data_IF_119702275325
#
_entry.id   IF_119702275325
#
_cell.length_a   1.000
_cell.length_b   1.000
_cell.length_c   1.000
_cell.angle_alpha   90.00
_cell.angle_beta   90.00
_cell.angle_gamma   90.00
#
_symmetry.space_group_name_H-M   'P 1'
#
loop_
_entity.id
_entity.type
_entity.pdbx_description
1 polymer ?
#
# COMPACT_ATOMS: atom_id res chain seq x y z
N UNK A 1 5.90 -12.54 -5.09
CA UNK A 1 5.45 -12.28 -3.39
C UNK A 1 6.16 -13.46 -2.65
N UNK A 2 7.24 -12.70 -1.58
CA UNK A 2 6.76 -13.40 -0.29
C UNK A 2 6.24 -12.87 0.55
N UNK A 3 5.93 -13.90 1.21
CA UNK A 3 5.08 -14.30 2.56
C UNK A 3 5.60 -15.02 3.89
N UNK A 4 5.47 -13.83 4.73
CA UNK A 4 5.82 -14.63 6.43
C UNK A 4 4.05 -15.15 7.10
N UNK A 5 4.36 -16.47 7.56
CA UNK A 5 3.31 -17.01 8.62
C UNK A 5 3.62 -16.64 9.74
N UNK A 6 3.14 -16.21 10.73
CA UNK A 6 3.66 -16.52 12.50
C UNK A 6 2.13 -16.95 13.10
N UNK A 7 2.77 -18.14 13.67
CA UNK A 7 1.23 -18.69 14.39
C UNK A 7 1.53 -20.04 15.14
N UNK A 8 1.32 -20.15 16.52
CA UNK A 8 2.26 -21.05 17.49
C UNK A 8 1.77 -22.33 17.27
N UNK A 9 0.53 -22.36 16.90
CA UNK A 9 -0.04 -23.97 15.94
C UNK A 9 0.03 -24.59 14.88
N UNK A 10 1.26 -25.63 14.73
CA UNK A 10 1.58 -25.81 13.86
C UNK A 10 0.67 -26.47 12.64
N UNK A 11 -0.57 -27.12 13.16
CA UNK A 11 -1.74 -27.55 12.16
C UNK A 11 -2.72 -26.25 11.75
N UNK A 12 -2.60 -25.21 12.62
CA UNK A 12 -3.32 -23.73 12.09
C UNK A 12 -2.47 -23.14 10.50
N UNK A 13 -1.02 -23.16 11.25
CA UNK A 13 -0.18 -22.56 10.03
C UNK A 13 0.14 -23.21 8.94
N UNK A 14 -0.21 -24.58 9.20
CA UNK A 14 0.45 -25.74 7.98
C UNK A 14 -1.03 -25.61 7.19
N UNK A 15 -2.51 -25.42 7.64
CA UNK A 15 -3.50 -25.40 6.52
C UNK A 15 -3.43 -23.90 6.33
N UNK A 16 -2.93 -22.62 6.57
CA UNK A 16 -3.17 -21.36 6.24
C UNK A 16 -1.96 -21.24 5.15
N UNK A 17 -0.98 -21.92 5.26
CA UNK A 17 0.42 -22.32 3.89
C UNK A 17 -0.47 -22.73 2.95
N UNK A 18 -0.93 -24.18 3.08
CA UNK A 18 -1.49 -24.99 2.48
C UNK A 18 -2.68 -24.37 0.93
N UNK A 19 -3.58 -23.44 1.59
CA UNK A 19 -4.89 -22.51 1.25
C UNK A 19 -3.58 -21.40 0.72
N UNK A 20 -2.80 -20.62 1.06
CA UNK A 20 -2.14 -20.04 0.11
C UNK A 20 -0.69 -20.40 -1.10
N UNK A 21 -0.47 -21.42 -1.04
CA UNK A 21 0.10 -22.15 -1.86
C UNK A 21 -0.85 -22.62 -3.01
N UNK A 22 -1.89 -23.47 -2.82
CA UNK A 22 -3.03 -23.62 -3.60
C UNK A 22 -3.45 -21.90 -4.27
N UNK A 23 -3.43 -21.25 -3.31
CA UNK A 23 -4.02 -19.74 -4.64
C UNK A 23 -2.65 -19.63 -5.34
N UNK A 24 -1.51 -19.85 -5.36
CA UNK A 24 -0.50 -19.42 -5.87
C UNK A 24 -0.15 -20.03 -6.80
N UNK A 25 -0.07 -21.40 -6.97
CA UNK A 25 0.06 -21.90 -7.93
C UNK A 25 -1.17 -22.08 -9.22
N UNK A 26 -2.36 -20.96 -8.98
CA UNK A 26 -2.94 -20.66 -10.11
C UNK A 26 -2.80 -19.65 -10.70
N UNK A 27 -2.01 -18.38 -9.66
CA UNK A 27 -1.56 -16.96 -10.24
C UNK A 27 -0.04 -17.32 -10.96
N UNK A 28 0.47 -18.24 -11.18
CA UNK A 28 1.27 -18.90 -11.79
C UNK A 28 3.18 -17.64 -11.77
N UNK A 29 2.95 -17.24 -10.46
CA UNK A 29 4.12 -16.71 -9.79
C UNK A 29 4.85 -17.24 -8.93
N UNK A 30 6.37 -17.05 -9.10
CA UNK A 30 7.29 -17.52 -8.10
C UNK A 30 7.06 -16.57 -6.30
N UNK A 31 6.46 -17.48 -5.71
CA UNK A 31 6.32 -17.14 -4.45
C UNK A 31 6.79 -18.26 -3.69
N UNK A 32 7.25 -17.35 -2.45
CA UNK A 32 7.99 -17.98 -0.87
C UNK A 32 6.71 -17.86 0.34
N UNK A 33 7.27 -19.09 0.82
CA UNK A 33 5.85 -18.54 2.24
C UNK A 33 7.23 -19.27 3.24
N UNK A 34 7.60 -18.34 4.30
CA UNK A 34 7.96 -19.16 5.46
C UNK A 34 7.44 -18.83 6.90
N UNK A 35 7.45 -19.90 7.70
CA UNK A 35 6.49 -20.04 8.37
C UNK A 35 7.18 -19.68 10.09
N UNK A 36 6.73 -19.54 10.69
CA UNK A 36 7.49 -19.33 11.84
C UNK A 36 6.35 -19.69 12.77
N UNK A 37 6.72 -20.23 14.28
CA UNK A 37 6.20 -20.89 14.89
C UNK A 37 5.77 -19.86 16.45
N UNK A 38 7.00 -19.05 16.55
CA UNK A 38 6.70 -18.25 17.51
C UNK A 38 7.36 -16.83 17.13
N UNK A 39 6.81 -15.67 17.83
CA UNK A 39 7.44 -14.18 17.60
C UNK A 39 9.10 -13.73 17.38
N UNK A 40 9.38 -14.62 18.11
CA UNK A 40 11.32 -14.42 18.64
C UNK A 40 11.97 -15.08 17.02
N UNK A 41 11.55 -16.45 17.15
CA UNK A 41 11.91 -17.03 15.21
C UNK A 41 11.31 -15.82 14.11
N UNK A 42 10.53 -15.31 14.30
CA UNK A 42 9.95 -14.51 12.92
C UNK A 42 11.07 -13.41 13.02
N UNK A 43 11.35 -12.66 14.56
CA UNK A 43 11.99 -11.31 14.46
C UNK A 43 13.70 -11.38 14.32
N UNK A 44 14.61 -12.87 14.51
CA UNK A 44 15.32 -13.57 13.82
C UNK A 44 15.35 -13.38 12.45
N UNK A 45 14.59 -14.25 12.11
CA UNK A 45 14.21 -14.60 10.54
C UNK A 45 14.31 -12.97 9.36
N UNK A 46 13.32 -12.10 10.19
CA UNK A 46 13.59 -10.66 9.55
C UNK A 46 15.39 -10.11 9.54
N UNK A 47 15.93 -10.29 9.88
CA UNK A 47 17.48 -9.72 9.93
C UNK A 47 17.73 -10.19 8.63
N UNK A 48 17.40 -11.05 8.36
CA UNK A 48 18.18 -12.32 6.93
C UNK A 48 17.13 -11.84 5.99
N UNK A 49 15.57 -11.75 6.18
CA UNK A 49 14.55 -11.39 5.06
C UNK A 49 13.60 -10.68 5.10
N UNK A 50 13.52 -9.79 4.02
CA UNK A 50 11.77 -8.95 3.91
C UNK A 50 11.21 -9.94 3.19
N UNK A 51 9.93 -9.23 3.51
CA UNK A 51 8.56 -10.16 2.87
C UNK A 51 7.48 -8.79 2.13
N UNK A 52 6.25 -9.64 1.55
CA UNK A 52 5.82 -8.50 1.09
C UNK A 52 4.45 -8.46 1.75
N UNK A 53 4.12 -9.37 2.48
CA UNK A 53 2.81 -9.44 3.45
C UNK A 53 3.33 -10.40 4.18
N UNK A 54 2.52 -10.11 5.61
CA UNK A 54 2.96 -11.06 7.02
C UNK A 54 1.38 -11.30 7.45
N UNK A 55 0.97 -12.66 7.81
CA UNK A 55 0.43 -13.82 8.59
C UNK A 55 0.61 -13.96 9.84
N UNK A 56 -0.17 -12.85 10.82
CA UNK A 56 -0.18 -13.12 12.17
C UNK A 56 -1.00 -13.43 12.76
N UNK A 57 -0.80 -14.27 13.77
CA UNK A 57 -1.91 -14.72 14.46
C UNK A 57 -1.37 -13.44 16.15
N UNK A 58 -2.90 -12.96 16.10
CA UNK A 58 -2.65 -11.90 17.69
C UNK A 58 -1.94 -12.41 18.78
N UNK A 59 -2.80 -13.93 19.16
CA UNK A 59 -2.47 -14.66 20.25
C UNK A 59 -1.13 -15.64 19.39
N UNK A 60 -0.04 -15.51 20.28
CA UNK A 60 1.28 -15.98 19.87
C UNK A 60 1.69 -16.98 21.07
N UNK A 61 0.85 -17.79 22.01
CA UNK A 61 1.30 -18.38 22.89
C UNK A 61 1.49 -17.40 24.48
N UNK A 62 2.84 -17.14 24.38
CA UNK A 62 3.17 -15.68 25.39
C UNK A 62 3.22 -15.21 25.06
N UNK A 63 3.65 -14.50 23.77
CA UNK A 63 3.29 -12.99 23.07
C UNK A 63 2.50 -13.05 22.36
N UNK A 64 2.22 -11.80 22.00
CA UNK A 64 1.33 -10.84 21.21
C UNK A 64 1.59 -10.40 19.78
N UNK A 65 0.96 -10.88 18.76
CA UNK A 65 1.03 -10.61 17.74
C UNK A 65 0.76 -9.00 16.95
N UNK A 66 0.17 -8.40 17.55
CA UNK A 66 -0.21 -6.56 17.89
C UNK A 66 1.50 -5.93 18.02
N UNK A 67 2.05 -6.53 19.11
CA UNK A 67 3.76 -6.18 19.20
C UNK A 67 3.98 -6.69 18.42
N UNK A 68 4.30 -8.08 17.87
CA UNK A 68 5.05 -8.41 16.86
C UNK A 68 4.57 -7.36 15.38
N UNK A 69 3.30 -7.13 15.07
CA UNK A 69 3.69 -5.91 14.07
C UNK A 69 3.60 -5.02 14.47
N UNK A 70 3.86 -4.14 15.47
CA UNK A 70 4.86 -3.22 15.70
C UNK A 70 5.83 -2.60 15.31
N UNK A 71 6.59 -4.35 16.01
CA UNK A 71 7.95 -4.27 16.15
C UNK A 71 8.64 -4.69 14.23
N UNK A 72 7.58 -5.57 13.44
CA UNK A 72 7.61 -5.41 11.83
C UNK A 72 8.02 -4.12 11.33
N UNK A 73 6.64 -2.99 11.36
CA UNK A 73 6.22 -1.79 11.51
C UNK A 73 7.37 -0.72 11.32
N UNK A 74 8.07 -0.98 12.76
CA UNK A 74 9.57 -0.28 12.91
C UNK A 74 10.38 -0.38 11.91
N UNK A 75 10.43 -1.79 11.53
CA UNK A 75 11.85 -1.80 10.21
C UNK A 75 10.80 -1.46 8.90
N UNK A 76 9.88 -1.79 8.78
CA UNK A 76 8.90 -1.49 7.26
C UNK A 76 8.11 -1.13 7.36
N UNK A 77 7.94 0.29 7.80
CA UNK A 77 6.58 0.94 8.19
C UNK A 77 5.22 0.58 6.46
N UNK A 78 6.09 0.06 5.66
CA UNK A 78 5.29 -0.42 4.34
C UNK A 78 5.01 -1.74 4.68
N UNK A 79 5.30 -2.29 5.27
CA UNK A 79 4.91 -3.96 5.22
C UNK A 79 3.44 -4.19 5.27
N UNK A 80 3.12 -5.20 5.16
CA UNK A 80 1.16 -5.52 4.68
C UNK A 80 1.17 -6.18 6.03
N UNK A 81 0.75 -6.18 6.90
CA UNK A 81 -0.03 -7.33 8.07
C UNK A 81 -1.50 -7.33 8.05
N UNK A 82 -1.41 -8.89 8.00
CA UNK A 82 -2.86 -9.54 7.98
C UNK A 82 -3.32 -10.32 9.23
N UNK A 83 -3.67 -9.78 9.96
CA UNK A 83 -4.13 -10.83 11.28
C UNK A 83 -4.66 -11.54 11.12
N UNK A 84 -4.42 -12.98 11.81
CA UNK A 84 -5.41 -14.38 11.78
C UNK A 84 -5.84 -14.24 12.83
N UNK A 85 -6.91 -14.54 13.58
CA UNK A 85 -7.19 -14.88 14.85
C UNK A 85 -8.65 -15.47 15.53
N UNK A 86 -9.35 -16.09 16.22
CA UNK A 86 -10.15 -16.53 16.83
C UNK A 86 -10.76 -15.33 17.60
N UNK A 87 -10.79 -13.86 17.97
CA UNK A 87 -10.79 -13.22 18.72
C UNK A 87 -11.10 -11.98 17.77
N UNK A 88 -12.89 -11.11 18.10
CA UNK A 88 -12.47 -10.03 17.35
C UNK A 88 -13.02 -8.85 17.84
N UNK A 89 -12.15 -8.97 19.42
CA UNK A 89 -12.15 -8.24 20.52
C UNK A 89 -10.86 -7.25 19.86
N UNK A 90 -10.02 -7.81 19.51
CA UNK A 90 -8.72 -7.12 19.18
C UNK A 90 -8.50 -6.17 17.65
N UNK A 91 -9.82 -6.02 17.15
CA UNK A 91 -10.05 -5.37 15.87
C UNK A 91 -9.45 -3.83 16.25
N UNK A 92 -9.69 -3.51 17.40
CA UNK A 92 -9.41 -2.11 17.71
C UNK A 92 -7.63 -1.66 17.55
N UNK A 93 -7.13 -2.72 18.74
CA UNK A 93 -5.74 -2.79 18.51
C UNK A 93 -5.23 -3.36 17.09
N UNK A 94 -5.80 -3.73 16.24
CA UNK A 94 -4.96 -4.32 14.74
C UNK A 94 -5.15 -2.79 13.91
N UNK A 95 -6.10 -1.68 14.13
CA UNK A 95 -6.25 -0.64 13.50
C UNK A 95 -4.82 0.35 14.24
N UNK A 96 -4.39 0.76 15.31
CA UNK A 96 -3.67 1.09 15.86
C UNK A 96 -2.00 0.65 14.77
N UNK A 97 -1.87 -0.44 14.32
CA UNK A 97 -0.72 -0.80 13.62
C UNK A 97 -1.13 -0.59 12.23
N UNK A 98 -1.73 -0.07 11.98
CA UNK A 98 -2.65 -0.04 10.22
C UNK A 98 -2.17 -1.59 9.51
N UNK A 99 -3.09 -2.13 10.17
CA UNK A 99 -3.19 -3.99 9.62
C UNK A 99 -3.83 -3.57 8.30
N UNK A 100 -3.78 -4.66 7.48
CA UNK A 100 -3.95 -4.55 6.41
C UNK A 100 -5.19 -5.09 5.96
N UNK A 101 -5.83 -6.25 6.67
CA UNK A 101 -6.66 -7.13 6.68
C UNK A 101 -6.62 -7.51 8.23
N UNK A 102 -8.05 -8.47 8.50
CA UNK A 102 -8.26 -9.01 9.87
C UNK A 102 -9.09 -10.64 9.10
N UNK A 103 -8.66 -11.33 9.05
CA UNK A 103 -9.15 -12.80 9.05
C UNK A 103 -9.74 -13.53 10.68
N UNK A 104 -10.98 -13.32 10.96
CA UNK A 104 -11.41 -14.34 12.12
C UNK A 104 -11.39 -15.76 11.37
N UNK A 105 -11.03 -16.37 12.67
CA UNK A 105 -11.00 -18.17 12.19
C UNK A 105 -12.10 -18.54 11.85
N UNK A 106 -12.39 -19.62 11.78
CA UNK A 106 -11.90 -20.32 10.30
C UNK A 106 -11.48 -19.60 9.60
N UNK A 107 -10.01 -20.16 9.06
CA UNK A 107 -9.26 -19.36 7.99
C UNK A 107 -9.78 -20.39 6.29
N UNK A 108 -10.70 -19.58 6.06
CA UNK A 108 -11.06 -20.39 4.65
C UNK A 108 -10.48 -19.88 3.14
N UNK A 109 -11.14 -21.02 2.05
CA UNK A 109 -10.16 -20.55 0.84
C UNK A 109 -10.97 -19.39 0.51
N UNK A 110 -12.11 -19.27 0.99
CA UNK A 110 -12.55 -17.74 -0.06
C UNK A 110 -11.62 -16.76 0.85
N UNK A 111 -11.54 -16.64 1.92
CA UNK A 111 -11.05 -15.44 3.09
C UNK A 111 -10.32 -15.01 2.12
N UNK A 112 -9.05 -16.19 1.97
CA UNK A 112 -7.49 -16.18 1.52
C UNK A 112 -7.56 -16.11 0.40
N UNK A 113 -8.32 -15.85 -1.07
CA UNK A 113 -8.52 -15.91 -2.50
C UNK A 113 -9.17 -14.36 -2.28
N UNK A 114 -9.56 -13.49 -1.90
CA UNK A 114 -10.32 -12.30 -1.59
C UNK A 114 -9.08 -11.43 -1.33
N UNK A 115 -8.30 -11.71 0.07
CA UNK A 115 -7.13 -11.43 0.54
C UNK A 115 -6.44 -11.24 -0.51
N UNK A 116 -5.85 -12.13 -1.21
CA UNK A 116 -4.46 -12.63 -2.19
C UNK A 116 -4.66 -11.73 -3.32
N UNK A 117 -6.05 -11.77 -3.18
CA UNK A 117 -6.32 -10.97 -4.81
C UNK A 117 -6.11 -9.23 -4.39
N UNK A 118 -6.64 -8.67 -2.95
CA UNK A 118 -6.34 -7.31 -3.17
C UNK A 118 -4.91 -6.95 -2.64
N UNK A 119 -4.20 -8.07 -1.95
CA UNK A 119 -2.49 -8.19 -2.28
C UNK A 119 -2.14 -7.73 -3.95
N UNK A 120 -2.74 -8.80 -4.51
CA UNK A 120 -1.88 -8.63 -6.07
C UNK A 120 -2.07 -7.55 -6.40
N UNK A 121 -3.56 -6.94 -6.40
CA UNK A 121 -3.47 -5.66 -6.74
C UNK A 121 -3.17 -4.39 -6.41
N UNK A 122 -2.48 -4.35 -4.97
CA UNK A 122 -1.31 -3.23 -4.67
C UNK A 122 -0.14 -3.49 -5.12
N UNK A 123 0.23 -5.03 -5.40
CA UNK A 123 2.23 -5.12 -5.82
C UNK A 123 2.01 -4.60 -7.54
N UNK A 124 1.05 -5.37 -8.19
CA UNK A 124 0.70 -5.01 -9.74
C UNK A 124 0.50 -3.25 -9.68
N UNK A 125 -0.02 -2.32 -8.85
CA UNK A 125 -0.02 -1.07 -8.67
C UNK A 125 1.18 0.02 -8.61
N UNK A 126 2.30 -1.44 -8.00
CA UNK A 126 3.47 -0.58 -7.33
C UNK A 126 4.65 -0.91 -8.32
N UNK A 127 4.12 -1.96 -8.89
CA UNK A 127 5.31 -2.69 -10.67
C UNK A 127 4.52 -1.26 -11.97
N UNK A 128 3.11 -0.46 -12.01
CA UNK A 128 3.25 0.18 -12.66
C UNK A 128 3.87 1.30 -13.33
N UNK A 129 4.20 1.83 -14.33
CA UNK A 129 4.88 2.92 -14.37
C UNK A 129 4.48 3.62 -15.76
N UNK A 130 4.41 5.00 -15.68
CA UNK A 130 4.48 5.73 -16.42
C UNK A 130 4.94 6.34 -17.52
N UNK A 131 5.22 5.63 -18.62
CA UNK A 131 6.14 5.94 -19.89
C UNK A 131 5.44 7.06 -20.80
N UNK A 132 6.34 7.94 -20.71
CA UNK A 132 6.06 9.17 -21.75
C UNK A 132 7.32 9.35 -22.73
N UNK A 133 7.78 10.48 -23.75
CA UNK A 133 8.70 10.52 -24.46
C UNK A 133 9.06 11.90 -23.51
N UNK A 134 10.63 12.02 -23.37
CA UNK A 134 11.18 13.28 -23.09
C UNK A 134 11.87 13.48 -23.59
N UNK A 135 12.52 14.51 -24.38
CA UNK A 135 13.92 14.95 -24.69
C UNK A 135 14.16 13.87 -26.02
N UNK A 136 13.47 13.47 -26.87
CA UNK A 136 13.68 12.54 -27.58
C UNK A 136 14.10 11.40 -27.16
N UNK A 137 13.78 11.10 -26.14
CA UNK A 137 14.09 9.30 -24.95
C UNK A 137 12.87 8.94 -24.33
N UNK A 138 12.64 7.70 -24.28
CA UNK A 138 11.44 7.08 -23.73
C UNK A 138 12.06 6.82 -22.19
N UNK A 139 10.90 7.72 -21.49
CA UNK A 139 11.11 7.38 -19.74
C UNK A 139 10.06 6.59 -19.10
N UNK A 140 10.62 6.04 -18.41
CA UNK A 140 9.79 5.52 -17.28
C UNK A 140 9.87 6.14 -16.21
N UNK A 141 8.61 6.05 -14.98
CA UNK A 141 8.91 6.48 -13.97
C UNK A 141 7.83 5.70 -12.99
N UNK A 142 7.76 4.71 -12.22
CA UNK A 142 7.05 4.05 -11.60
C UNK A 142 5.73 5.02 -10.60
N UNK A 143 4.58 4.80 -10.51
CA UNK A 143 3.42 5.42 -9.88
C UNK A 143 3.74 5.57 -8.46
N UNK A 144 4.50 5.01 -7.79
CA UNK A 144 4.79 5.21 -6.77
C UNK A 144 6.03 5.92 -6.18
N UNK A 145 6.74 6.33 -7.29
CA UNK A 145 7.51 7.63 -6.88
C UNK A 145 7.28 8.96 -7.36
N UNK A 146 5.55 9.14 -8.05
CA UNK A 146 5.30 10.18 -8.85
C UNK A 146 4.37 10.74 -7.61
N UNK A 147 4.90 11.96 -7.48
CA UNK A 147 4.59 13.37 -6.03
C UNK A 147 2.88 13.59 -6.51
N UNK A 148 3.11 13.85 -7.54
CA UNK A 148 2.08 15.03 -8.64
C UNK A 148 2.37 15.22 -10.09
N UNK A 149 1.54 15.54 -10.69
CA UNK A 149 1.70 16.12 -11.94
C UNK A 149 0.87 17.63 -12.52
N UNK A 150 1.02 18.45 -13.23
CA UNK A 150 0.70 19.47 -13.83
C UNK A 150 0.53 19.65 -15.09
N UNK A 151 -0.19 20.54 -15.66
CA UNK A 151 -0.33 20.42 -16.75
C UNK A 151 -0.42 21.79 -17.11
N UNK A 152 0.23 22.72 -17.56
CA UNK A 152 0.57 24.06 -18.84
C UNK A 152 0.05 23.82 -20.24
N UNK A 153 -0.67 24.47 -20.60
CA UNK A 153 -0.90 24.26 -22.34
C UNK A 153 -1.01 23.02 -22.67
N UNK A 154 0.01 22.45 -23.13
CA UNK A 154 0.51 21.21 -23.53
C UNK A 154 1.44 20.18 -23.09
N UNK A 155 2.25 21.65 -21.77
CA UNK A 155 2.99 20.33 -21.55
C UNK A 155 2.82 19.76 -20.15
N UNK A 156 2.72 18.45 -19.85
CA UNK A 156 2.69 18.17 -18.81
C UNK A 156 3.93 17.92 -17.74
N UNK A 157 4.24 18.73 -16.17
CA UNK A 157 5.19 18.68 -15.34
C UNK A 157 5.18 17.44 -14.78
N UNK A 158 5.95 16.23 -14.56
CA UNK A 158 6.00 15.08 -13.35
C UNK A 158 6.84 15.38 -12.61
N UNK A 159 6.34 15.44 -11.08
CA UNK A 159 7.30 15.75 -10.43
C UNK A 159 7.29 14.45 -9.31
N UNK A 160 8.39 13.72 -9.09
CA UNK A 160 8.86 12.44 -8.35
C UNK A 160 9.23 13.13 -7.04
N UNK A 161 9.63 11.68 -6.24
CA UNK A 161 10.35 12.03 -4.83
C UNK A 161 12.21 12.73 -5.42
N UNK A 162 12.85 12.06 -6.27
CA UNK A 162 13.92 12.44 -6.59
C UNK A 162 14.08 13.11 -7.93
N UNK A 163 12.80 13.54 -8.86
CA UNK A 163 12.95 13.92 -9.93
C UNK A 163 11.80 14.99 -10.71
N UNK A 164 12.19 15.69 -11.55
CA UNK A 164 11.30 16.07 -12.42
C UNK A 164 11.41 16.32 -14.04
N UNK A 165 10.48 15.84 -14.63
CA UNK A 165 10.36 15.65 -15.92
C UNK A 165 9.23 16.47 -16.66
N UNK A 166 9.52 16.45 -18.01
CA UNK A 166 8.24 17.07 -19.02
C UNK A 166 8.12 16.43 -20.09
N UNK A 167 6.73 16.58 -20.38
CA UNK A 167 6.86 16.01 -21.85
C UNK A 167 5.46 16.62 -22.64
N UNK A 168 5.57 16.53 -23.96
CA UNK A 168 3.96 16.91 -24.27
C UNK A 168 3.42 15.94 -24.11
N UNK A 169 1.79 16.29 -23.69
CA UNK A 169 0.51 15.71 -24.14
C UNK A 169 -0.64 16.33 -23.35
N UNK A 170 -1.85 15.43 -23.43
CA UNK A 170 -3.39 15.87 -22.74
C UNK A 170 -3.27 15.61 -21.39
N UNK A 171 -3.16 15.90 -19.95
CA UNK A 171 -3.31 15.60 -18.94
C UNK A 171 -4.41 14.80 -18.46
N UNK A 172 -5.78 14.83 -19.58
CA UNK A 172 -6.85 14.13 -19.39
C UNK A 172 -6.41 12.76 -19.85
N UNK A 173 -5.62 12.32 -21.14
CA UNK A 173 -5.23 11.16 -21.74
C UNK A 173 -4.86 10.30 -20.47
N UNK A 174 -3.86 11.28 -19.76
CA UNK A 174 -2.56 10.34 -18.44
C UNK A 174 -3.45 9.89 -17.39
N UNK A 175 -4.67 11.32 -17.21
CA UNK A 175 -5.16 10.77 -16.09
C UNK A 175 -6.25 9.30 -15.77
N UNK A 176 -6.64 9.02 -17.31
CA UNK A 176 -7.43 7.67 -17.85
C UNK A 176 -6.67 6.92 -17.60
N UNK A 177 -5.40 6.82 -17.85
CA UNK A 177 -4.35 5.39 -17.64
C UNK A 177 -3.95 5.41 -16.41
N UNK A 178 -4.05 6.06 -15.53
CA UNK A 178 -3.89 6.40 -13.93
C UNK A 178 -4.65 5.59 -13.46
N UNK A 179 -3.91 4.55 -11.98
CA UNK A 179 -4.89 3.92 -11.09
C UNK A 179 -5.48 5.07 -10.03
N UNK A 180 -6.58 4.87 -10.33
CA UNK A 180 -8.13 6.00 -9.43
C UNK A 180 -7.93 5.81 -8.43
N UNK A 181 -7.46 4.51 -7.82
CA UNK A 181 -7.59 4.28 -6.00
C UNK A 181 -6.04 4.66 -5.47
N UNK A 182 -5.30 5.85 -6.06
CA UNK A 182 -4.21 6.02 -5.60
C UNK A 182 -4.06 7.72 -6.31
N UNK A 183 -4.40 7.92 -7.26
CA UNK A 183 -4.01 9.43 -7.81
C UNK A 183 -5.57 10.26 -7.61
N UNK A 184 -5.72 11.14 -7.38
CA UNK A 184 -6.80 12.24 -7.81
C UNK A 184 -6.27 13.68 -7.97
N UNK A 185 -7.63 14.07 -8.97
CA UNK A 185 -7.28 15.22 -9.27
C UNK A 185 -7.65 16.86 -7.83
N UNK A 186 -6.91 17.25 -8.14
CA UNK A 186 -6.99 18.46 -7.35
C UNK A 186 -7.63 19.71 -8.45
N UNK A 187 -7.43 19.82 -9.55
CA UNK A 187 -7.86 20.47 -10.61
C UNK A 187 -8.31 20.00 -12.04
N UNK A 188 -8.59 20.57 -13.06
CA UNK A 188 -8.33 20.24 -14.26
C UNK A 188 -7.05 19.76 -14.46
N UNK A 189 -6.21 20.46 -14.80
CA UNK A 189 -4.88 20.23 -14.85
C UNK A 189 -3.84 19.84 -13.93
N UNK A 190 -4.03 19.44 -12.61
CA UNK A 190 -3.13 18.70 -11.78
C UNK A 190 -3.90 17.27 -11.14
N UNK A 191 -3.17 16.77 -11.31
CA UNK A 191 -2.84 15.28 -10.45
C UNK A 191 -2.37 15.32 -9.28
N UNK A 192 -2.57 14.35 -8.01
CA UNK A 192 -2.08 14.86 -7.20
C UNK A 192 -1.82 12.84 -6.86
N UNK A 193 -0.75 12.23 -6.24
CA UNK A 193 -0.93 10.79 -5.88
C UNK A 193 -0.96 10.92 -4.28
N UNK A 194 -1.98 10.08 -3.48
CA UNK A 194 -2.89 10.81 -2.37
C UNK A 194 -1.37 9.51 -1.41
N UNK A 195 -0.81 8.98 -1.88
CA UNK A 195 0.50 8.76 -0.99
C UNK A 195 1.34 9.90 -0.18
N UNK A 196 1.26 10.82 -1.14
CA UNK A 196 2.61 12.02 -0.38
C UNK A 196 1.51 13.28 -0.15
N UNK A 197 0.14 12.98 0.40
CA UNK A 197 -0.62 14.00 1.20
C UNK A 197 -0.36 14.47 2.35
N UNK A 198 0.15 14.84 2.69
CA UNK A 198 0.33 15.75 4.29
C UNK A 198 -0.85 16.23 4.97
N UNK A 199 -1.38 17.01 4.51
CA UNK A 199 -2.72 17.46 4.54
C UNK A 199 -4.05 18.17 3.44
N UNK A 200 -4.98 18.33 3.77
CA UNK A 200 -6.26 18.66 2.77
C UNK A 200 -7.09 19.70 3.39
N UNK A 201 -7.59 21.13 3.00
CA UNK A 201 -8.24 21.86 3.16
C UNK A 201 -9.11 22.09 2.16
N UNK A 202 -10.31 23.14 2.38
CA UNK A 202 -11.37 23.62 1.35
C UNK A 202 -10.72 24.31 -0.21
N UNK A 203 -9.67 24.64 -0.08
CA UNK A 203 -8.80 25.06 -1.01
C UNK A 203 -7.54 24.50 -1.96
N UNK A 204 -7.16 23.95 -0.78
CA UNK A 204 -5.46 23.08 -1.27
C UNK A 204 -5.36 22.32 -0.90
N UNK A 205 -4.44 21.20 -1.50
CA UNK A 205 -3.77 20.28 -1.25
C UNK A 205 -2.20 20.19 -0.75
N UNK A 206 -1.66 20.23 0.36
CA UNK A 206 -0.64 20.03 0.77
C UNK A 206 0.04 18.01 0.48
N UNK A 207 1.42 18.70 -0.37
CA UNK A 207 2.25 17.34 -0.59
C UNK A 207 3.92 16.84 -0.54
N UNK A 208 3.97 16.30 0.37
CA UNK A 208 5.70 16.21 0.59
C UNK A 208 6.25 15.37 0.01
N UNK A 209 7.55 15.10 -0.32
CA UNK A 209 8.32 14.03 -1.34
C UNK A 209 8.53 12.91 -0.02
N UNK A 210 9.35 13.75 0.97
CA UNK A 210 10.09 13.26 1.78
C UNK A 210 9.50 13.40 3.78
N UNK A 211 9.80 12.81 4.56
CA UNK A 211 9.86 13.22 5.72
C UNK A 211 10.36 14.43 6.33
N UNK A 212 10.29 15.51 6.90
CA UNK A 212 11.00 17.14 6.90
C UNK A 212 10.97 17.25 6.05
N UNK A 213 10.98 17.35 4.72
CA UNK A 213 11.02 18.68 3.29
C UNK A 213 9.94 19.22 3.31
N UNK A 214 10.00 20.70 2.81
CA UNK A 214 8.79 21.75 2.40
C UNK A 214 7.66 21.13 2.28
N UNK A 215 6.53 21.30 2.71
CA UNK A 215 5.42 21.47 1.89
C UNK A 215 5.31 21.74 0.78
N UNK A 216 4.72 21.18 -0.20
CA UNK A 216 4.28 21.59 -1.59
C UNK A 216 2.71 21.51 -2.34
N UNK A 217 2.07 23.28 -1.91
CA UNK A 217 1.01 23.59 -1.99
C UNK A 217 0.68 22.76 -3.45
N UNK A 218 -0.67 22.35 -3.59
CA UNK A 218 -1.83 22.04 -4.96
C UNK A 218 -2.95 22.85 -4.54
N UNK A 219 -3.42 24.03 -5.11
CA UNK A 219 -4.64 24.30 -5.44
C UNK A 219 -5.74 23.34 -5.77
N UNK A 220 -6.76 23.32 -4.79
CA UNK A 220 -8.08 22.67 -5.18
C UNK A 220 -8.89 23.01 -5.89
N UNK A 221 -9.59 23.13 -7.19
CA UNK A 221 -10.82 23.53 -7.51
C UNK A 221 -11.62 23.86 -6.30
N UNK A 222 -12.85 24.94 -7.03
CA UNK A 222 -13.54 25.29 -6.44
C UNK A 222 -14.76 23.99 -6.99
N UNK A 223 -15.09 23.91 -5.75
CA UNK A 223 -16.39 23.36 -5.65
C UNK A 223 -16.30 21.24 -5.54
N UNK A 224 -14.61 20.97 -5.49
CA UNK A 224 -13.83 20.03 -6.00
C UNK A 224 -13.45 19.05 -4.32
N UNK A 225 -13.83 19.85 -3.23
CA UNK A 225 -13.44 19.36 -1.91
C UNK A 225 -14.18 18.32 -1.66
N UNK A 226 -15.37 18.07 -1.56
CA UNK A 226 -16.76 16.86 -1.24
C UNK A 226 -16.21 15.91 -2.26
N UNK A 227 -15.78 15.68 -3.67
CA UNK A 227 -15.79 14.49 -4.39
C UNK A 227 -14.19 13.74 -4.40
N UNK A 228 -13.09 15.10 -4.18
CA UNK A 228 -12.13 15.09 -3.92
C UNK A 228 -11.72 14.24 -2.21
N UNK A 229 -12.72 14.73 -1.12
CA UNK A 229 -11.98 13.99 0.06
C UNK A 229 -12.91 12.64 0.14
N UNK A 230 -13.63 12.40 -0.53
CA UNK A 230 -14.65 10.83 -0.91
C UNK A 230 -13.75 10.15 -1.47
N UNK A 231 -13.16 10.39 -2.66
CA UNK A 231 -11.44 9.92 -3.71
C UNK A 231 -11.02 9.32 -2.42
N UNK A 232 -10.47 10.79 -1.57
CA UNK A 232 -9.12 9.94 -0.71
C UNK A 232 -9.55 9.38 0.06
N UNK A 233 -10.56 9.56 0.83
CA UNK A 233 -11.39 8.76 1.98
C UNK A 233 -11.25 7.32 1.39
N UNK A 234 -12.04 6.31 0.21
CA UNK A 234 -11.50 5.55 -0.35
C UNK A 234 -10.03 4.89 -0.18
N UNK A 235 -9.21 5.54 -0.65
CA UNK A 235 -7.60 5.63 -0.40
C UNK A 235 -6.91 5.43 1.01
N UNK A 236 -7.98 6.01 1.81
CA UNK A 236 -7.14 6.13 3.11
C UNK A 236 -7.49 4.50 3.93
N UNK A 237 -8.99 4.45 3.40
CA UNK A 237 -9.67 2.90 3.79
C UNK A 237 -9.29 2.06 2.86
N UNK A 238 -8.65 2.12 1.83
CA UNK A 238 -7.92 0.95 0.90
C UNK A 238 -6.81 0.53 1.76
N UNK A 239 -6.10 -0.61 1.53
CA UNK A 239 -4.81 -0.99 1.93
C UNK A 239 -3.49 -0.24 1.88
N UNK A 240 -3.73 0.29 1.37
CA UNK A 240 -2.43 1.75 0.32
C UNK A 240 -2.68 2.81 1.29
N UNK A 241 -3.85 3.18 1.83
CA UNK A 241 -4.20 4.51 2.60
C UNK A 241 -3.66 3.94 4.21
N UNK A 242 -3.77 2.84 4.44
CA UNK A 242 -3.43 2.06 5.78
C UNK A 242 -2.09 2.00 6.05
N UNK A 243 -0.93 1.67 5.09
CA UNK A 243 -0.01 1.30 5.42
C UNK A 243 1.05 2.78 5.79
N UNK A 244 -0.13 4.28 5.85
CA UNK A 244 1.04 5.17 5.87
C UNK A 244 0.41 6.23 6.74
N UNK A 245 -0.15 5.84 7.87
CA UNK A 245 -1.04 7.15 8.67
C UNK A 245 0.16 6.77 10.08
N UNK A 246 1.03 6.79 10.13
CA UNK A 246 1.69 7.23 11.63
C UNK A 246 2.82 8.44 10.91
N UNK A 247 2.65 9.37 11.67
CA UNK A 247 2.61 11.06 11.93
C UNK A 247 2.48 10.97 13.52
#
# INVERSE_FOLDING_TARGET
MKIAICEDDSLQAGALEKLLKKRFKIASYENSIDVYLSAEDMKQGLENAKYDAYFLDIELGNDNGVELARYIKGYDINSVIIFTTSHTDYMSAAFDVHAFNYIVKPVTEDKVDKIVTQLEQIMYAAEEKLVFSCNRQTMSVYYDDIVYMESAKRVIKVVTTDNEYTFYGKINDVYKELPMLIFGRTRSGCIVNYRYISRVDKSSVWCRKRIGEEEIQLNLGRGRYNDFMTDYAQYITSARGRSRRMW
#
